data_IF_489327344992
#
_entry.id   IF_489327344992
#
_cell.length_a   1.000
_cell.length_b   1.000
_cell.length_c   1.000
_cell.angle_alpha   90.00
_cell.angle_beta   90.00
_cell.angle_gamma   90.00
#
_symmetry.space_group_name_H-M   'P 1'
#
loop_
_entity.id
_entity.type
_entity.pdbx_description
1 polymer ?
#
# COMPACT_ATOMS: atom_id res chain seq x y z
N UNK A 1 -6.10 -4.65 6.61
CA UNK A 1 -6.18 -3.71 7.84
C UNK A 1 -7.11 -3.74 8.96
N UNK A 2 -6.92 -3.81 10.14
CA UNK A 2 -7.74 -3.94 11.23
C UNK A 2 -7.57 -3.08 12.66
N UNK A 3 -8.92 -2.91 12.87
CA UNK A 3 -8.66 -1.91 14.40
C UNK A 3 -9.66 -2.82 15.40
N UNK A 4 -9.62 -4.25 15.18
CA UNK A 4 -10.46 -4.75 16.55
C UNK A 4 -11.69 -4.95 16.13
N UNK A 5 -12.26 -6.47 16.52
CA UNK A 5 -13.66 -6.92 16.62
C UNK A 5 -14.49 -5.64 17.18
N UNK A 6 -14.12 -6.00 18.54
CA UNK A 6 -14.88 -4.98 19.33
C UNK A 6 -15.11 -3.70 18.91
N UNK A 7 -13.78 -2.28 18.56
CA UNK A 7 -14.34 -1.55 17.96
C UNK A 7 -14.92 -1.07 16.89
N UNK A 8 -15.06 -2.18 15.81
CA UNK A 8 -15.87 -2.36 14.85
C UNK A 8 -17.37 -2.62 15.19
N UNK A 9 -17.56 -3.34 16.48
CA UNK A 9 -19.21 -3.37 17.15
C UNK A 9 -19.69 -2.09 17.56
N UNK A 10 -18.82 -1.50 18.45
CA UNK A 10 -18.95 -0.14 18.83
C UNK A 10 -19.23 0.82 18.01
N UNK A 11 -18.24 0.73 16.77
CA UNK A 11 -18.09 1.96 15.70
C UNK A 11 -19.72 1.79 14.91
N UNK A 12 -20.18 0.67 14.55
CA UNK A 12 -21.46 0.33 14.17
C UNK A 12 -22.30 0.45 15.19
N UNK A 13 -22.35 0.18 16.36
CA UNK A 13 -23.35 0.35 16.85
C UNK A 13 -23.80 1.94 17.26
N UNK A 14 -22.95 2.71 17.39
CA UNK A 14 -23.38 3.84 17.88
C UNK A 14 -23.82 5.12 16.75
N UNK A 15 -23.72 4.27 15.56
CA UNK A 15 -25.13 4.93 14.23
C UNK A 15 -26.56 4.61 14.90
N UNK A 16 -26.48 3.77 15.89
CA UNK A 16 -27.95 3.28 16.31
C UNK A 16 -28.63 4.41 17.68
N UNK A 17 -27.36 4.62 17.71
CA UNK A 17 -27.80 5.20 19.23
C UNK A 17 -28.34 7.03 18.82
N UNK A 18 -29.69 7.52 19.15
CA UNK A 18 -30.10 8.34 19.31
C UNK A 18 -29.44 9.54 20.00
N UNK A 19 -28.73 10.98 19.09
CA UNK A 19 -28.17 11.24 20.00
C UNK A 19 -28.50 12.43 20.03
N UNK A 20 -28.33 13.92 20.36
CA UNK A 20 -28.50 15.00 19.63
C UNK A 20 -27.23 16.17 19.27
N UNK A 21 -28.57 17.12 17.85
CA UNK A 21 -27.55 17.44 17.41
C UNK A 21 -26.68 18.65 17.98
N UNK A 22 -25.56 18.67 17.65
CA UNK A 22 -24.86 18.54 16.22
C UNK A 22 -24.16 16.93 16.44
N UNK A 23 -23.79 16.52 17.55
CA UNK A 23 -23.40 14.85 17.51
C UNK A 23 -24.04 14.00 16.55
N UNK A 24 -24.53 13.54 16.66
CA UNK A 24 -25.44 12.85 15.62
C UNK A 24 -25.28 13.06 14.01
N UNK A 25 -25.34 14.16 13.56
CA UNK A 25 -24.30 14.51 12.45
C UNK A 25 -23.08 14.15 11.97
N UNK A 26 -21.80 14.55 13.61
CA UNK A 26 -20.75 14.01 12.81
C UNK A 26 -20.57 12.64 12.96
N UNK A 27 -21.21 12.21 13.69
CA UNK A 27 -21.04 10.42 13.29
C UNK A 27 -21.45 10.03 12.41
N UNK A 28 -22.93 10.20 11.39
CA UNK A 28 -23.45 10.00 10.42
C UNK A 28 -22.14 9.96 9.28
N UNK A 29 -21.66 11.40 9.48
CA UNK A 29 -20.36 11.79 8.58
C UNK A 29 -19.26 11.06 8.56
N UNK A 30 -18.65 10.97 9.49
CA UNK A 30 -17.83 9.90 10.06
C UNK A 30 -18.22 8.47 9.54
N UNK A 31 -19.24 7.90 9.64
CA UNK A 31 -19.94 6.58 9.51
C UNK A 31 -20.16 6.56 7.65
N UNK A 32 -19.89 7.23 7.26
CA UNK A 32 -20.33 7.32 5.64
C UNK A 32 -19.02 7.83 4.91
N UNK A 33 -18.44 8.48 5.79
CA UNK A 33 -16.64 8.61 4.99
C UNK A 33 -15.59 7.37 5.38
N UNK A 34 -16.08 6.37 6.13
CA UNK A 34 -15.55 5.28 6.83
C UNK A 34 -16.12 4.12 5.56
N UNK A 35 -17.14 4.25 5.30
CA UNK A 35 -17.69 3.23 4.19
C UNK A 35 -17.01 3.55 2.71
N UNK A 36 -17.09 4.78 2.23
CA UNK A 36 -17.29 5.57 1.16
C UNK A 36 -15.13 5.01 0.93
N UNK A 37 -14.41 5.12 1.92
CA UNK A 37 -13.35 5.16 2.13
C UNK A 37 -13.01 3.16 1.59
N UNK A 38 -13.69 2.73 2.43
CA UNK A 38 -13.13 1.28 2.33
C UNK A 38 -14.19 0.85 0.78
N UNK A 39 -14.59 1.38 0.50
CA UNK A 39 -15.42 0.84 -1.02
C UNK A 39 -14.74 1.32 -1.83
N UNK A 40 -14.17 2.42 -1.77
CA UNK A 40 -12.71 2.94 -2.92
C UNK A 40 -11.61 2.02 -2.61
N UNK A 41 -11.39 1.43 -1.54
CA UNK A 41 -10.28 1.07 -1.35
C UNK A 41 -10.35 -0.64 -1.77
N UNK A 42 -11.22 -1.34 -1.79
CA UNK A 42 -11.80 -2.46 -1.97
C UNK A 42 -12.27 -2.78 -3.48
N UNK A 43 -12.56 -1.19 -4.53
CA UNK A 43 -13.16 -1.94 -5.40
C UNK A 43 -14.20 -1.87 -6.10
N UNK A 44 -15.47 -1.87 -4.50
CA UNK A 44 -16.78 -2.60 -5.09
C UNK A 44 -17.14 -1.54 -6.28
N UNK A 45 -18.24 -2.65 -6.49
CA UNK A 45 -19.26 -1.98 -7.78
C UNK A 45 -19.85 -0.66 -7.12
N UNK A 46 -19.96 0.28 -8.50
CA UNK A 46 -20.04 1.71 -8.56
C UNK A 46 -19.15 2.49 -8.01
N UNK A 47 -18.37 2.11 -7.32
CA UNK A 47 -17.25 2.54 -6.32
C UNK A 47 -15.69 2.61 -7.07
N UNK A 48 -15.70 1.71 -8.02
CA UNK A 48 -14.37 2.03 -9.02
C UNK A 48 -14.26 3.22 -10.04
N UNK A 49 -15.66 3.72 -10.20
CA UNK A 49 -15.27 4.78 -11.06
C UNK A 49 -14.72 6.16 -10.46
N UNK A 50 -14.85 6.17 -9.36
CA UNK A 50 -13.45 6.91 -8.17
C UNK A 50 -12.55 7.10 -8.45
N UNK A 51 -11.53 5.30 -8.40
CA UNK A 51 -10.50 5.02 -8.70
C UNK A 51 -10.01 5.51 -10.49
N UNK A 52 -10.91 5.92 -11.14
CA UNK A 52 -10.44 6.55 -12.37
C UNK A 52 -10.35 8.30 -12.86
N UNK A 53 -11.01 8.24 -11.41
CA UNK A 53 -10.99 10.09 -11.59
C UNK A 53 -9.43 10.36 -11.52
N UNK A 54 -8.99 11.84 -12.29
CA UNK A 54 -7.79 12.68 -11.76
C UNK A 54 -7.53 12.45 -10.55
N UNK A 55 -6.41 12.24 -10.33
CA UNK A 55 -5.05 12.20 -9.27
C UNK A 55 -5.39 10.62 -8.39
N UNK A 56 -6.87 10.46 -8.25
CA UNK A 56 -6.99 8.95 -8.07
C UNK A 56 -6.51 7.92 -8.59
N UNK A 57 -6.68 8.30 -9.97
CA UNK A 57 -5.94 6.84 -10.93
C UNK A 57 -4.71 7.37 -10.62
N UNK A 58 -3.65 7.95 -10.17
CA UNK A 58 -2.35 8.20 -10.05
C UNK A 58 -1.63 7.50 -8.65
N UNK A 59 -2.66 7.49 -8.00
CA UNK A 59 -2.35 6.97 -6.61
C UNK A 59 -2.44 5.42 -6.35
N UNK A 60 -1.75 4.87 -5.14
CA UNK A 60 -2.48 3.58 -4.90
C UNK A 60 -4.09 3.99 -3.18
N UNK A 61 -4.55 3.99 -4.57
CA UNK A 61 -6.01 3.95 -3.72
C UNK A 61 -5.99 2.72 -2.57
N UNK A 62 -5.21 1.44 -2.52
CA UNK A 62 -5.90 0.53 -1.39
C UNK A 62 -5.48 1.08 -0.54
N UNK A 63 -4.48 2.37 0.09
CA UNK A 63 -3.89 3.03 0.83
C UNK A 63 -5.41 3.56 1.07
N UNK A 64 -6.58 4.00 1.02
CA UNK A 64 -7.66 4.25 1.50
C UNK A 64 -8.67 3.60 2.53
N UNK A 65 -7.67 2.07 2.99
CA UNK A 65 -8.44 1.62 4.29
C UNK A 65 -7.34 2.04 5.74
N UNK A 66 -6.32 2.60 5.29
CA UNK A 66 -5.93 3.64 6.53
C UNK A 66 -6.93 4.72 7.10
N UNK A 67 -7.99 5.12 6.14
CA UNK A 67 -9.05 5.77 6.66
C UNK A 67 -9.46 5.14 6.62
N UNK A 68 -10.57 4.28 6.42
CA UNK A 68 -11.36 3.31 7.05
C UNK A 68 -10.67 3.40 8.45
N UNK A 69 -9.85 2.21 8.95
CA UNK A 69 -9.53 2.12 10.39
C UNK A 69 -9.15 3.22 10.94
N UNK A 70 -8.86 4.41 10.81
CA UNK A 70 -8.76 5.84 11.77
C UNK A 70 -10.27 6.16 11.82
N UNK A 71 -11.16 6.13 10.95
CA UNK A 71 -12.41 6.96 10.97
C UNK A 71 -12.93 5.69 12.19
N UNK A 72 -12.82 4.59 11.64
CA UNK A 72 -13.39 2.93 12.22
C UNK A 72 -13.02 3.60 14.46
N UNK A 73 -11.80 3.75 13.94
CA UNK A 73 -11.18 4.20 15.38
C UNK A 73 -12.08 5.27 16.37
N UNK A 74 -12.32 6.26 15.61
CA UNK A 74 -13.05 7.65 15.86
C UNK A 74 -14.48 7.04 16.60
N UNK A 75 -14.96 6.38 15.69
CA UNK A 75 -16.42 6.25 15.72
C UNK A 75 -16.63 5.11 16.85
N UNK A 76 -15.79 4.23 17.32
CA UNK A 76 -15.60 3.09 18.18
C UNK A 76 -15.71 4.21 19.21
N UNK A 77 -14.65 4.99 19.58
CA UNK A 77 -14.67 6.17 21.05
C UNK A 77 -15.92 6.28 21.13
N UNK A 78 -16.71 6.69 20.19
CA UNK A 78 -18.18 7.74 20.59
C UNK A 78 -19.18 6.40 20.74
N UNK A 79 -18.63 4.76 20.52
CA UNK A 79 -19.70 4.27 20.54
C UNK A 79 -19.10 3.66 21.93
N UNK A 80 -17.95 3.81 22.84
CA UNK A 80 -17.78 3.77 23.72
C UNK A 80 -18.19 4.32 25.08
N UNK A 81 -18.20 5.88 24.54
CA UNK A 81 -18.55 6.65 25.44
C UNK A 81 -20.32 6.40 25.85
N UNK A 82 -20.57 6.05 24.57
CA UNK A 82 -22.16 5.79 24.32
C UNK A 82 -22.90 4.44 25.31
N UNK A 83 -21.58 3.40 25.09
CA UNK A 83 -21.74 2.22 25.67
C UNK A 83 -21.60 2.73 27.33
N UNK A 84 -20.55 3.36 28.23
CA UNK A 84 -20.26 4.16 29.40
C UNK A 84 -21.38 4.91 29.74
N UNK A 85 -22.28 5.74 29.19
CA UNK A 85 -23.28 6.50 29.70
C UNK A 85 -24.34 5.58 29.16
N UNK A 86 -24.83 4.47 28.81
CA UNK A 86 -25.95 3.41 28.98
C UNK A 86 -25.64 2.50 30.23
N UNK A 87 -23.97 1.91 30.88
CA UNK A 87 -23.91 1.47 31.70
C UNK A 87 -24.10 1.90 32.93
N UNK A 88 -23.35 3.43 33.25
CA UNK A 88 -23.47 4.09 34.37
C UNK A 88 -24.76 4.71 34.69
N UNK A 89 -25.45 5.57 33.50
CA UNK A 89 -27.16 6.16 34.05
C UNK A 89 -27.67 5.61 34.08
N UNK A 90 -27.94 4.25 32.82
CA UNK A 90 -29.08 3.38 32.73
C UNK A 90 -30.06 4.07 31.77
N UNK A 91 -29.64 4.84 30.93
CA UNK A 91 -30.81 5.76 29.74
C UNK A 91 -30.85 4.58 28.74
N UNK A 92 -31.78 4.43 28.30
CA UNK A 92 -32.69 3.05 27.51
C UNK A 92 -32.00 3.99 26.39
N UNK A 93 -32.02 4.81 25.99
CA UNK A 93 -31.74 5.70 24.52
C UNK A 93 -30.64 5.28 24.22
N UNK A 94 -29.09 5.01 24.75
CA UNK A 94 -28.01 4.44 24.30
C UNK A 94 -28.03 3.07 24.42
N UNK A 95 -29.02 2.33 24.88
CA UNK A 95 -29.26 0.50 24.66
C UNK A 95 -29.06 0.29 23.24
N UNK A 96 -29.54 1.24 22.00
CA UNK A 96 -29.42 0.97 20.98
C UNK A 96 -27.63 0.34 20.57
N UNK A 97 -26.64 1.01 21.32
CA UNK A 97 -25.13 0.34 20.78
C UNK A 97 -25.30 -1.08 20.88
N UNK A 98 -26.38 -1.62 21.99
CA UNK A 98 -26.26 -3.00 21.69
C UNK A 98 -26.55 -4.01 20.70
N UNK A 99 -28.03 -3.28 20.06
CA UNK A 99 -28.30 -3.79 18.74
C UNK A 99 -27.04 -3.83 17.35
N UNK A 100 -26.73 -2.76 17.78
CA UNK A 100 -25.67 -2.75 16.19
C UNK A 100 -24.30 -3.13 16.84
N UNK A 101 -23.82 -3.64 17.87
CA UNK A 101 -22.69 -4.12 18.24
C UNK A 101 -23.37 -5.92 18.38
N UNK A 102 -24.48 -6.39 18.98
CA UNK A 102 -24.81 -7.87 18.47
C UNK A 102 -24.94 -7.96 16.94
N UNK A 103 -24.91 -7.11 16.39
CA UNK A 103 -25.14 -7.13 14.58
C UNK A 103 -24.10 -7.34 14.06
N UNK A 104 -22.96 -6.66 14.40
CA UNK A 104 -21.46 -7.01 14.20
C UNK A 104 -20.92 -8.48 14.33
N UNK A 105 -21.53 -8.46 15.64
CA UNK A 105 -20.52 -9.91 16.34
C UNK A 105 -21.56 -10.78 16.07
N UNK A 106 -22.91 -10.53 15.61
CA UNK A 106 -23.86 -11.77 14.73
C UNK A 106 -23.23 -12.25 13.42
N UNK A 107 -22.99 -11.18 12.73
CA UNK A 107 -22.24 -11.45 11.42
C UNK A 107 -21.00 -12.23 11.43
N UNK A 108 -19.91 -11.74 12.30
CA UNK A 108 -18.65 -12.16 12.69
C UNK A 108 -18.82 -13.65 12.85
N UNK A 109 -19.61 -14.03 13.89
CA UNK A 109 -20.26 -15.66 13.71
C UNK A 109 -20.76 -16.03 12.62
N UNK A 110 -21.69 -15.90 12.26
CA UNK A 110 -22.00 -15.98 10.71
C UNK A 110 -21.56 -16.24 9.92
N UNK A 111 -20.16 -15.89 9.33
CA UNK A 111 -18.95 -16.02 9.00
C UNK A 111 -18.34 -16.73 8.94
N UNK A 112 -18.07 -17.26 10.87
CA UNK A 112 -17.04 -18.38 10.99
C UNK A 112 -18.23 -19.78 10.94
N UNK A 113 -19.41 -19.46 11.56
CA UNK A 113 -20.08 -20.74 11.05
C UNK A 113 -20.20 -21.21 9.09
N UNK A 114 -20.44 -20.13 8.45
CA UNK A 114 -20.26 -20.74 7.12
C UNK A 114 -19.26 -20.90 6.55
N UNK A 115 -17.55 -20.68 6.76
CA UNK A 115 -16.89 -21.17 7.21
C UNK A 115 -16.37 -22.62 7.42
N UNK A 116 -17.28 -22.81 8.85
CA UNK A 116 -16.76 -24.12 9.22
C UNK A 116 -17.46 -25.14 8.43
N UNK A 117 -18.93 -24.89 8.35
CA UNK A 117 -19.76 -25.88 7.33
C UNK A 117 -18.69 -25.74 6.02
N UNK A 118 -17.80 -24.86 5.21
CA UNK A 118 -17.29 -24.68 3.77
C UNK A 118 -16.05 -25.41 4.26
N UNK A 119 -15.55 -25.86 4.98
CA UNK A 119 -14.30 -26.62 5.76
C UNK A 119 -14.59 -27.81 5.91
N UNK A 120 -15.82 -28.26 6.63
CA UNK A 120 -16.31 -29.51 7.06
C UNK A 120 -16.46 -30.66 6.32
N UNK A 121 -17.96 -29.77 6.14
CA UNK A 121 -18.80 -29.99 5.02
C UNK A 121 -18.92 -30.24 3.77
N UNK A 122 -18.48 -28.93 3.29
CA UNK A 122 -18.51 -29.06 1.41
C UNK A 122 -16.79 -29.46 1.21
N UNK A 123 -15.88 -28.83 1.43
CA UNK A 123 -14.52 -28.85 1.32
C UNK A 123 -13.82 -30.88 1.05
N UNK A 124 -14.65 -31.73 1.69
CA UNK A 124 -14.02 -33.41 1.66
C UNK A 124 -14.73 -33.18 0.18
N UNK A 125 -15.71 -33.30 -0.43
CA UNK A 125 -16.68 -33.49 -1.60
C UNK A 125 -16.04 -32.69 -2.58
N UNK A 126 -15.05 -31.38 -2.40
CA UNK A 126 -14.83 -30.44 -3.46
C UNK A 126 -13.51 -30.78 -3.82
N UNK A 127 -12.84 -31.83 -4.67
CA UNK A 127 -11.60 -31.50 -4.96
C UNK A 127 -10.44 -30.42 -5.11
N UNK A 128 -10.64 -29.62 -3.90
CA UNK A 128 -10.30 -27.94 -3.54
C UNK A 128 -8.54 -28.31 -3.58
N UNK A 129 -7.90 -27.83 -4.70
CA UNK A 129 -6.60 -27.94 -4.65
C UNK A 129 -5.97 -27.08 -3.93
N UNK A 130 -4.66 -27.55 -3.14
CA UNK A 130 -4.03 -26.67 -2.12
C UNK A 130 -4.11 -24.82 -3.02
N UNK A 131 -3.49 -24.82 -4.18
CA UNK A 131 -3.06 -23.69 -4.58
C UNK A 131 -4.21 -22.64 -5.06
N UNK A 132 -5.56 -23.22 -4.70
CA UNK A 132 -6.84 -22.73 -4.86
C UNK A 132 -7.32 -21.36 -3.69
N UNK A 133 -7.68 -20.33 -4.36
CA UNK A 133 -7.81 -19.26 -3.31
C UNK A 133 -9.06 -19.78 -1.93
N UNK A 134 -9.66 -20.76 -2.48
CA UNK A 134 -10.30 -21.65 -1.28
C UNK A 134 -9.99 -22.48 -0.43
N UNK A 135 -9.20 -22.99 -1.11
CA UNK A 135 -7.96 -24.13 0.28
C UNK A 135 -7.20 -22.83 1.26
N UNK A 136 -6.80 -22.04 0.17
CA UNK A 136 -6.26 -20.94 1.99
C UNK A 136 -6.97 -20.39 2.45
N UNK A 137 -8.40 -19.70 2.30
CA UNK A 137 -9.33 -19.03 3.12
C UNK A 137 -9.75 -20.04 4.19
N UNK A 138 -10.26 -21.30 3.59
CA UNK A 138 -11.02 -21.98 4.82
C UNK A 138 -9.32 -22.64 5.51
N UNK A 139 -8.33 -22.90 4.79
CA UNK A 139 -7.31 -23.64 5.90
C UNK A 139 -6.18 -23.10 6.33
N UNK A 140 -6.14 -21.70 5.91
CA UNK A 140 -5.01 -21.29 6.24
C UNK A 140 -5.57 -19.78 7.33
N UNK A 141 -6.26 -19.18 6.34
CA UNK A 141 -6.77 -17.69 7.23
C UNK A 141 -7.96 -18.02 8.09
N UNK A 142 -8.64 -18.86 7.79
CA UNK A 142 -9.42 -19.47 9.12
C UNK A 142 -9.21 -20.83 9.35
N UNK A 143 -8.04 -20.74 9.93
CA UNK A 143 -7.48 -21.72 10.44
C UNK A 143 -7.54 -21.62 12.44
N UNK A 144 -8.14 -22.63 12.77
CA UNK A 144 -8.29 -22.67 14.25
C UNK A 144 -6.70 -22.66 15.15
N UNK A 145 -5.80 -23.55 14.02
CA UNK A 145 -4.64 -23.47 14.32
C UNK A 145 -4.02 -22.09 14.69
N UNK A 146 -4.51 -21.10 14.00
CA UNK A 146 -3.98 -19.87 13.67
C UNK A 146 -4.51 -19.28 15.28
N UNK A 147 -3.54 -18.43 15.79
CA UNK A 147 -3.60 -17.96 17.34
C UNK A 147 -4.43 -16.35 16.91
N UNK A 148 -4.30 -16.03 15.99
CA UNK A 148 -5.14 -14.55 14.80
C UNK A 148 -6.47 -14.98 15.05
N UNK A 149 -6.59 -16.07 14.72
CA UNK A 149 -8.39 -16.75 14.01
C UNK A 149 -8.31 -16.54 15.63
N UNK A 150 -7.90 -17.34 16.91
CA UNK A 150 -8.70 -18.17 17.80
C UNK A 150 -8.78 -16.83 18.72
N UNK A 151 -7.47 -15.67 19.13
CA UNK A 151 -8.38 -14.53 19.74
C UNK A 151 -9.30 -13.78 18.87
N UNK A 152 -9.82 -13.96 17.95
CA UNK A 152 -10.88 -13.21 17.44
C UNK A 152 -11.98 -13.31 17.59
N UNK A 153 -12.46 -14.79 17.51
CA UNK A 153 -13.40 -16.18 18.18
C UNK A 153 -13.72 -15.79 19.85
N UNK A 154 -12.50 -15.94 19.99
CA UNK A 154 -12.62 -15.20 21.59
C UNK A 154 -12.61 -13.77 22.51
N UNK A 155 -12.78 -12.99 21.35
CA UNK A 155 -13.36 -12.02 21.58
C UNK A 155 -14.67 -11.62 21.41
N UNK A 156 -15.41 -12.24 20.16
CA UNK A 156 -16.75 -12.18 19.60
C UNK A 156 -17.19 -13.17 20.74
N UNK A 157 -17.12 -14.03 21.73
CA UNK A 157 -17.82 -14.81 22.51
C UNK A 157 -17.43 -14.24 23.72
N UNK A 158 -16.18 -13.91 24.08
CA UNK A 158 -16.25 -13.33 25.64
C UNK A 158 -16.95 -11.98 25.60
N UNK A 159 -17.07 -10.79 24.63
CA UNK A 159 -17.54 -9.56 25.13
C UNK A 159 -19.36 -9.71 25.77
N UNK A 160 -20.09 -10.66 24.81
CA UNK A 160 -21.54 -10.66 24.74
C UNK A 160 -21.70 -11.82 26.39
N UNK A 161 -20.90 -12.30 26.33
CA UNK A 161 -20.99 -13.17 27.84
C UNK A 161 -20.71 -12.51 28.66
N UNK A 162 -19.24 -11.45 28.88
CA UNK A 162 -19.08 -10.92 29.83
C UNK A 162 -20.40 -9.93 30.11
N UNK A 163 -21.00 -9.19 29.40
CA UNK A 163 -21.97 -8.37 28.80
C UNK A 163 -23.58 -9.55 29.68
N UNK A 164 -23.36 -10.15 29.47
CA UNK A 164 -24.97 -11.00 29.90
C UNK A 164 -24.10 -11.49 31.61
N UNK A 165 -23.45 -11.78 31.91
CA UNK A 165 -22.55 -11.91 33.38
C UNK A 165 -23.16 -10.60 34.16
N UNK A 166 -22.42 -9.65 34.16
CA UNK A 166 -22.06 -7.98 34.33
C UNK A 166 -23.44 -7.71 34.23
N UNK A 167 -24.22 -7.53 33.49
CA UNK A 167 -25.50 -6.99 33.05
C UNK A 167 -26.74 -6.52 34.61
N UNK A 168 -26.47 -7.16 35.43
CA UNK A 168 -27.29 -7.07 36.58
C UNK A 168 -26.43 -6.67 38.00
N UNK A 169 -25.10 -6.47 37.23
CA UNK A 169 -24.17 -6.09 38.61
C UNK A 169 -24.18 -4.67 38.21
N UNK A 170 -24.59 -3.75 37.80
CA UNK A 170 -24.59 -2.80 37.36
C UNK A 170 -23.14 -1.94 37.89
N UNK A 171 -22.87 -1.78 39.91
CA UNK A 171 -21.83 -1.26 40.04
C UNK A 171 -19.98 -1.99 39.60
N UNK A 172 -19.70 -2.86 38.44
CA UNK A 172 -19.17 -3.37 38.22
C UNK A 172 -18.64 -3.21 37.10
N UNK A 173 -19.67 -2.10 36.10
CA UNK A 173 -19.52 -1.57 34.81
C UNK A 173 -17.94 -0.58 34.71
N UNK A 174 -17.44 -0.01 35.38
CA UNK A 174 -16.07 0.12 35.48
C UNK A 174 -15.17 -0.78 34.55
N UNK A 175 -15.12 -1.94 35.72
CA UNK A 175 -14.64 -3.14 35.44
C UNK A 175 -14.53 -3.88 34.22
N UNK A 176 -16.34 -4.12 33.83
CA UNK A 176 -16.50 -4.17 31.96
C UNK A 176 -15.43 -3.15 31.30
N UNK A 177 -16.01 -2.14 31.19
CA UNK A 177 -15.28 -0.90 30.40
C UNK A 177 -13.74 -1.02 30.05
N UNK A 178 -13.06 -1.33 31.03
CA UNK A 178 -11.37 -1.82 31.54
C UNK A 178 -10.77 -3.06 30.69
N UNK A 179 -11.99 -4.06 31.05
CA UNK A 179 -11.89 -5.35 30.49
C UNK A 179 -12.11 -5.59 29.23
N UNK A 180 -13.07 -4.79 28.35
CA UNK A 180 -13.27 -4.59 26.49
C UNK A 180 -12.02 -4.08 26.16
N UNK A 181 -11.68 -2.54 26.95
CA UNK A 181 -9.96 -1.75 26.39
C UNK A 181 -9.48 -2.96 26.18
N UNK A 182 -8.90 -3.73 27.54
CA UNK A 182 -7.78 -4.98 27.26
C UNK A 182 -7.82 -6.17 26.60
N UNK A 183 -9.28 -6.59 26.18
CA UNK A 183 -9.61 -7.43 25.27
C UNK A 183 -9.51 -7.13 23.36
N UNK A 184 -9.63 -5.80 23.60
CA UNK A 184 -8.77 -5.28 22.33
C UNK A 184 -7.18 -4.93 21.80
N UNK A 185 -7.12 -4.51 23.34
CA UNK A 185 -5.10 -4.69 23.30
C UNK A 185 -5.15 -5.62 22.51
N UNK A 186 -5.31 -6.65 23.48
CA UNK A 186 -4.79 -8.40 23.37
C UNK A 186 -4.78 -8.45 21.88
N UNK A 187 -5.81 -8.21 21.28
CA UNK A 187 -6.58 -8.76 20.04
C UNK A 187 -5.40 -8.17 19.24
N UNK A 188 -5.09 -6.83 19.05
CA UNK A 188 -4.77 -5.97 18.04
C UNK A 188 -2.83 -6.27 18.61
N UNK A 189 -2.67 -6.80 19.83
CA UNK A 189 -1.20 -7.16 19.69
C UNK A 189 -1.21 -8.86 19.83
N UNK A 190 -1.80 -9.38 19.37
CA UNK A 190 -1.86 -11.00 18.69
C UNK A 190 -1.78 -11.06 17.44
N UNK A 191 -2.91 -9.78 16.78
CA UNK A 191 -2.70 -9.54 15.59
C UNK A 191 -1.62 -9.01 14.41
N UNK A 192 -0.63 -7.98 15.16
CA UNK A 192 0.46 -7.05 15.24
C UNK A 192 1.55 -8.10 15.22
N UNK A 193 2.01 -9.42 15.94
CA UNK A 193 3.10 -9.77 16.60
C UNK A 193 3.94 -10.53 15.66
N UNK A 194 3.55 -10.73 14.50
CA UNK A 194 4.27 -10.94 13.30
C UNK A 194 4.26 -10.52 12.34
N UNK A 195 3.41 -8.95 12.65
CA UNK A 195 3.62 -7.49 11.26
C UNK A 195 4.86 -7.15 10.72
N UNK A 196 6.26 -7.11 11.85
CA UNK A 196 7.19 -7.01 11.78
C UNK A 196 8.02 -7.98 12.22
N UNK A 197 8.38 -8.96 11.42
CA UNK A 197 8.79 -10.56 11.96
C UNK A 197 10.45 -10.26 11.79
N UNK A 198 11.27 -10.42 12.80
CA UNK A 198 12.43 -9.91 12.60
C UNK A 198 13.46 -11.51 12.43
N UNK A 199 13.81 -10.86 11.21
CA UNK A 199 14.89 -11.85 10.68
C UNK A 199 16.61 -11.50 10.58
N UNK A 200 17.11 -12.28 10.30
CA UNK A 200 18.45 -11.89 10.00
C UNK A 200 18.87 -11.06 8.99
N UNK A 201 19.72 -9.51 8.87
CA UNK A 201 20.11 -8.99 8.07
C UNK A 201 20.38 -9.76 6.95
N UNK A 202 21.30 -10.74 6.92
CA UNK A 202 21.73 -11.73 5.48
C UNK A 202 20.66 -12.49 4.99
N UNK A 203 19.52 -13.14 5.61
CA UNK A 203 18.09 -13.05 4.72
C UNK A 203 17.75 -11.97 4.22
N UNK A 204 17.59 -10.61 4.78
CA UNK A 204 16.88 -9.51 4.17
C UNK A 204 17.51 -9.19 3.12
N UNK A 205 18.67 -9.32 3.38
CA UNK A 205 20.08 -8.19 2.22
C UNK A 205 21.11 -9.20 1.82
N UNK A 206 20.62 -10.19 0.97
CA UNK A 206 21.73 -11.58 0.63
C UNK A 206 22.60 -10.49 -0.55
N UNK A 207 24.08 -10.77 -0.23
CA UNK A 207 24.23 -10.01 -1.56
C UNK A 207 24.77 -10.77 -2.99
N UNK A 208 23.91 -10.55 -3.94
CA UNK A 208 23.78 -11.66 -5.12
C UNK A 208 25.11 -11.58 -5.89
N UNK A 209 25.76 -12.41 -6.57
CA UNK A 209 27.06 -12.56 -7.18
C UNK A 209 26.47 -11.38 -7.99
N UNK A 210 25.61 -11.50 -8.68
CA UNK A 210 25.50 -10.29 -9.89
C UNK A 210 25.87 -8.93 -9.08
N UNK A 211 25.68 -8.53 -8.17
CA UNK A 211 26.16 -7.22 -7.28
C UNK A 211 27.57 -7.13 -6.89
N UNK A 212 28.04 -8.18 -6.90
CA UNK A 212 29.75 -8.64 -6.54
C UNK A 212 30.30 -7.80 -7.79
N UNK A 213 29.89 -8.39 -8.87
CA UNK A 213 30.88 -7.63 -10.32
C UNK A 213 30.31 -6.19 -10.63
N UNK A 214 29.59 -5.54 -9.53
CA UNK A 214 29.60 -4.03 -10.06
C UNK A 214 30.49 -3.30 -8.94
N UNK A 215 31.04 -4.12 -8.30
CA UNK A 215 31.74 -3.62 -7.09
C UNK A 215 33.19 -3.20 -7.60
N UNK A 216 33.66 -3.70 -8.35
CA UNK A 216 35.07 -3.87 -9.45
C UNK A 216 34.86 -2.68 -10.14
N UNK A 217 33.40 -1.68 -10.08
CA UNK A 217 33.33 -0.11 -10.89
C UNK A 217 33.20 0.39 -9.75
N UNK A 218 34.39 1.71 -9.85
CA UNK A 218 34.57 2.71 -9.22
C UNK A 218 33.77 3.90 -10.09
N UNK A 219 33.27 4.18 -10.79
CA UNK A 219 32.79 4.82 -11.29
C UNK A 219 31.25 5.58 -10.88
N UNK A 220 30.80 6.38 -11.06
CA UNK A 220 29.63 7.25 -10.78
C UNK A 220 28.54 7.17 -11.48
N UNK A 221 27.70 5.57 -11.21
CA UNK A 221 27.05 5.59 -12.16
C UNK A 221 25.11 5.28 -12.03
N UNK A 222 24.64 4.84 -12.10
CA UNK A 222 22.95 3.89 -11.78
C UNK A 222 22.86 3.10 -12.69
N UNK A 223 21.63 2.56 -12.45
CA UNK A 223 21.21 0.99 -12.66
C UNK A 223 19.81 1.05 -12.77
N UNK A 224 19.46 0.21 -13.26
CA UNK A 224 18.07 -0.35 -13.55
C UNK A 224 17.50 -1.50 -13.43
N UNK A 225 16.38 -2.19 -12.98
CA UNK A 225 16.02 -3.29 -13.28
C UNK A 225 14.76 -3.23 -14.20
N UNK A 226 14.64 -4.26 -15.52
CA UNK A 226 13.92 -4.60 -15.95
C UNK A 226 12.72 -5.43 -15.37
N UNK A 227 11.52 -5.15 -15.00
CA UNK A 227 10.42 -5.98 -14.27
C UNK A 227 10.16 -7.60 -14.80
N UNK A 228 10.26 -8.17 -13.21
CA UNK A 228 9.95 -7.92 -12.13
C UNK A 228 11.01 -8.07 -11.61
N UNK A 229 12.31 -7.42 -11.96
CA UNK A 229 13.52 -7.98 -11.43
C UNK A 229 13.97 -6.33 -11.20
N UNK A 230 14.71 -6.54 -9.38
CA UNK A 230 15.16 -5.14 -9.12
C UNK A 230 14.28 -4.19 -8.89
N UNK A 231 13.15 -4.02 -8.30
CA UNK A 231 12.40 -3.10 -8.16
C UNK A 231 13.12 -1.65 -7.77
N UNK A 232 12.17 -0.56 -7.84
CA UNK A 232 12.75 0.95 -7.67
C UNK A 232 12.92 0.63 -6.37
N UNK A 233 14.16 1.12 -5.54
CA UNK A 233 15.07 1.37 -4.25
C UNK A 233 15.49 0.07 -4.08
N UNK A 234 15.57 -1.03 -4.56
CA UNK A 234 16.12 -2.46 -3.95
C UNK A 234 17.51 -2.24 -4.14
N UNK A 235 17.97 -1.16 -5.19
CA UNK A 235 19.11 -1.51 -5.43
C UNK A 235 19.74 -0.59 -3.85
N UNK A 236 18.91 0.26 -2.97
CA UNK A 236 19.94 1.38 -2.15
C UNK A 236 20.71 0.42 -1.13
N UNK A 237 19.97 -0.75 -1.04
CA UNK A 237 20.34 -1.52 0.22
C UNK A 237 22.46 -1.74 0.11
N UNK A 238 22.65 -2.32 -1.18
CA UNK A 238 23.74 -2.20 -1.97
C UNK A 238 24.55 -0.97 -2.24
N UNK A 239 23.78 0.16 -1.93
CA UNK A 239 24.74 1.69 -2.10
C UNK A 239 24.58 1.82 -3.72
N UNK A 240 23.46 1.08 -4.55
CA UNK A 240 23.11 1.11 -6.26
C UNK A 240 22.55 2.67 -6.59
N UNK A 241 22.48 3.50 -6.87
CA UNK A 241 21.76 4.28 -7.65
C UNK A 241 20.89 4.12 -8.63
N UNK A 242 19.28 3.90 -8.37
CA UNK A 242 18.70 3.32 -9.10
C UNK A 242 17.63 4.48 -9.44
N UNK A 243 17.55 4.50 -11.28
CA UNK A 243 16.27 5.41 -11.73
C UNK A 243 14.96 4.99 -11.58
N UNK A 244 14.50 4.09 -11.16
CA UNK A 244 12.92 4.13 -10.95
C UNK A 244 13.12 4.77 -9.55
N UNK A 245 11.37 5.00 -9.28
CA UNK A 245 11.46 5.58 -8.02
C UNK A 245 10.12 4.42 -7.92
N UNK A 246 9.76 4.77 -6.02
CA UNK A 246 8.32 4.87 -5.64
C UNK A 246 7.42 5.93 -4.91
N UNK A 247 6.31 5.83 -5.65
CA UNK A 247 5.49 7.10 -5.63
C UNK A 247 5.80 8.37 -6.80
N UNK A 248 4.96 8.99 -7.42
CA UNK A 248 4.69 9.82 -8.06
C UNK A 248 5.87 10.93 -8.02
N UNK A 249 6.72 11.47 -9.22
CA UNK A 249 7.70 12.54 -9.52
C UNK A 249 6.61 13.39 -8.61
N UNK A 250 7.80 14.40 -7.70
CA UNK A 250 7.24 15.58 -6.82
C UNK A 250 7.58 16.63 -7.94
N UNK A 251 8.44 16.68 -9.03
CA UNK A 251 8.25 17.75 -9.61
C UNK A 251 7.76 17.28 -11.51
N UNK A 252 7.49 18.03 -11.83
CA UNK A 252 6.29 17.95 -13.04
C UNK A 252 7.30 17.45 -14.01
N UNK A 253 8.13 18.59 -13.99
CA UNK A 253 9.03 18.06 -15.64
C UNK A 253 9.37 16.91 -15.49
N UNK A 254 9.59 15.85 -14.26
CA UNK A 254 10.07 14.53 -14.21
C UNK A 254 9.19 13.97 -14.39
N UNK A 255 7.73 14.33 -14.14
CA UNK A 255 6.40 13.56 -14.06
C UNK A 255 5.82 13.46 -15.54
N UNK A 256 6.44 14.51 -16.72
CA UNK A 256 5.68 15.29 -17.42
C UNK A 256 6.57 14.36 -18.80
N UNK A 257 8.26 13.57 -18.30
CA UNK A 257 9.15 13.04 -18.94
C UNK A 257 9.22 11.78 -19.32
N UNK A 258 8.58 11.13 -17.76
CA UNK A 258 8.13 10.25 -17.35
C UNK A 258 7.33 9.61 -18.05
N UNK A 259 6.28 10.56 -18.37
CA UNK A 259 4.66 10.13 -18.86
C UNK A 259 5.40 10.16 -20.33
N UNK A 260 5.82 11.20 -21.03
CA UNK A 260 5.74 11.11 -22.46
C UNK A 260 6.51 10.02 -23.42
N UNK A 261 7.34 8.82 -22.45
CA UNK A 261 7.42 7.87 -22.94
C UNK A 261 6.80 6.93 -22.62
N UNK A 262 5.44 6.85 -21.94
CA UNK A 262 4.54 5.58 -22.09
C UNK A 262 4.80 5.42 -20.21
N UNK A 263 5.30 6.06 -19.59
CA UNK A 263 5.53 5.46 -18.10
C UNK A 263 4.37 6.12 -17.60
N UNK A 264 3.30 5.13 -16.78
CA UNK A 264 2.16 4.75 -15.84
C UNK A 264 2.20 4.53 -14.78
N UNK A 265 1.55 4.64 -14.14
CA UNK A 265 1.34 4.77 -12.60
C UNK A 265 2.05 5.41 -11.76
N UNK A 266 2.08 4.95 -10.15
CA UNK A 266 2.82 5.15 -9.15
C UNK A 266 3.88 5.11 -8.84
N UNK A 267 4.22 3.87 -9.81
CA UNK A 267 5.59 3.37 -9.66
C UNK A 267 6.31 3.82 -10.88
N UNK A 268 7.56 4.60 -10.85
CA UNK A 268 8.26 4.79 -12.03
C UNK A 268 9.16 3.95 -12.82
N UNK A 269 8.66 2.82 -13.47
CA UNK A 269 9.50 1.94 -14.30
C UNK A 269 9.96 2.33 -15.30
N UNK A 270 10.89 2.17 -15.63
CA UNK A 270 11.85 2.35 -17.00
C UNK A 270 11.97 1.08 -18.10
N UNK A 271 11.65 1.45 -19.02
CA UNK A 271 12.08 0.66 -20.05
C UNK A 271 13.61 0.63 -20.24
N UNK A 272 14.32 -0.36 -20.82
CA UNK A 272 15.59 -0.16 -21.22
C UNK A 272 15.79 0.25 -22.81
N UNK A 273 14.40 0.06 -23.73
CA UNK A 273 14.48 0.76 -25.13
C UNK A 273 14.51 2.53 -24.74
N UNK A 274 13.89 2.71 -24.05
CA UNK A 274 13.94 4.11 -23.89
C UNK A 274 14.66 5.19 -23.72
N UNK A 275 14.51 6.13 -24.33
CA UNK A 275 15.75 7.17 -25.11
C UNK A 275 16.80 7.86 -23.92
N UNK A 276 15.56 8.04 -22.93
CA UNK A 276 16.54 8.74 -21.96
C UNK A 276 17.08 7.96 -20.79
N UNK A 277 17.28 6.77 -20.65
CA UNK A 277 17.61 5.82 -20.26
C UNK A 277 18.91 5.93 -20.21
N UNK A 278 19.64 6.56 -21.49
CA UNK A 278 21.46 6.19 -21.58
C UNK A 278 21.71 7.72 -21.10
N UNK A 279 21.05 8.96 -21.17
CA UNK A 279 20.92 10.02 -20.80
C UNK A 279 21.03 10.44 -18.71
N UNK A 280 20.42 9.35 -18.02
CA UNK A 280 20.27 9.00 -17.08
C UNK A 280 21.24 8.31 -16.15
N UNK A 281 22.67 8.31 -17.01
CA UNK A 281 23.83 7.45 -16.95
C UNK A 281 23.34 6.22 -16.50
N UNK A 282 22.39 5.31 -17.13
CA UNK A 282 22.04 4.06 -16.64
C UNK A 282 23.26 3.02 -16.97
N UNK A 283 24.54 2.77 -16.52
CA UNK A 283 25.53 1.62 -16.98
C UNK A 283 24.95 0.37 -16.89
N UNK A 284 24.35 -0.05 -15.50
CA UNK A 284 23.57 -1.56 -15.78
C UNK A 284 22.45 -1.75 -15.32
N UNK A 285 22.10 -3.23 -16.58
CA UNK A 285 20.45 -3.16 -16.06
C UNK A 285 20.62 -4.96 -16.16
N UNK A 286 19.48 -4.90 -15.12
CA UNK A 286 19.14 -6.27 -14.48
C UNK A 286 18.16 -6.74 -15.33
N UNK A 287 18.05 -8.41 -15.79
CA UNK A 287 16.69 -8.42 -16.22
C UNK A 287 16.82 -10.34 -15.89
N UNK A 288 15.11 -10.75 -16.23
CA UNK A 288 15.58 -12.14 -15.85
C UNK A 288 15.23 -12.76 -17.06
N UNK A 289 15.03 -12.02 -18.57
CA UNK A 289 14.91 -12.81 -19.84
C UNK A 289 16.22 -12.49 -20.49
N UNK A 290 15.83 -12.58 -21.82
CA UNK A 290 17.43 -12.20 -22.83
C UNK A 290 16.99 -10.40 -22.83
N UNK A 291 17.63 -9.68 -23.43
CA UNK A 291 17.39 -8.31 -23.79
C UNK A 291 18.15 -8.46 -25.13
N UNK A 292 17.32 -8.16 -26.10
CA UNK A 292 18.21 -8.05 -27.39
C UNK A 292 18.19 -6.65 -28.20
N UNK A 293 18.97 -5.89 -27.32
CA UNK A 293 18.96 -4.30 -27.63
C UNK A 293 20.89 -4.27 -28.17
N UNK A 294 20.93 -3.34 -29.28
CA UNK A 294 22.26 -3.35 -29.80
C UNK A 294 22.99 -2.88 -28.72
N UNK A 295 22.76 -1.88 -28.45
CA UNK A 295 23.59 -0.91 -27.14
C UNK A 295 23.73 -1.33 -26.03
N UNK A 296 23.62 -3.48 -25.49
CA UNK A 296 23.54 -3.53 -24.18
C UNK A 296 24.43 -4.94 -24.67
N UNK A 297 24.91 -4.98 -24.04
CA UNK A 297 26.18 -6.29 -23.55
C UNK A 297 25.81 -6.98 -22.33
N UNK A 298 26.34 -8.30 -22.55
CA UNK A 298 25.72 -9.22 -21.61
C UNK A 298 27.08 -9.35 -21.04
N UNK A 299 27.22 -8.79 -19.71
CA UNK A 299 28.36 -8.89 -18.52
C UNK A 299 28.56 -10.21 -17.91
N UNK A 300 27.54 -10.42 -17.40
CA UNK A 300 27.56 -11.97 -16.45
C UNK A 300 25.43 -12.62 -16.92
N UNK A 301 25.64 -13.89 -16.96
CA UNK A 301 24.72 -15.07 -16.32
C UNK A 301 24.46 -15.26 -15.51
N UNK A 302 23.64 -15.09 -14.47
CA UNK A 302 23.17 -15.83 -12.90
C UNK A 302 22.28 -16.96 -13.43
N UNK A 303 21.95 -17.12 -14.56
CA UNK A 303 20.85 -18.34 -14.78
C UNK A 303 20.02 -17.90 -14.70
N UNK A 304 19.25 -17.44 -14.02
CA UNK A 304 17.53 -17.00 -13.53
C UNK A 304 17.58 -15.20 -13.90
N UNK A 305 18.80 -14.67 -13.79
CA UNK A 305 18.71 -12.84 -13.76
C UNK A 305 20.39 -12.71 -14.50
N UNK A 306 19.95 -11.86 -15.19
CA UNK A 306 21.20 -11.33 -16.04
C UNK A 306 21.71 -10.40 -15.92
N UNK A 307 23.24 -9.77 -16.71
CA UNK A 307 23.00 -8.38 -15.81
C UNK A 307 23.66 -7.92 -17.22
N UNK A 308 23.27 -6.81 -17.96
CA UNK A 308 23.76 -5.98 -19.48
C UNK A 308 24.51 -4.83 -18.52
N UNK A 309 25.31 -4.23 -19.88
CA UNK A 309 26.14 -3.35 -19.50
C UNK A 309 25.66 -2.40 -20.89
N UNK A 310 25.08 -1.00 -20.44
CA UNK A 310 24.38 0.12 -21.62
C UNK A 310 26.03 0.76 -21.64
N UNK A 311 26.42 0.37 -23.04
CA UNK A 311 27.18 0.63 -24.05
C UNK A 311 27.01 2.33 -24.61
N UNK A 312 25.65 3.05 -24.67
CA UNK A 312 25.57 4.13 -25.03
C UNK A 312 25.44 5.28 -23.67
N UNK A 313 25.26 4.91 -22.54
CA UNK A 313 25.81 5.33 -21.35
C UNK A 313 26.26 6.74 -21.61
N UNK A 314 25.57 7.93 -21.01
CA UNK A 314 26.26 9.25 -20.64
C UNK A 314 26.81 8.96 -19.39
N UNK A 315 28.08 9.88 -19.32
CA UNK A 315 28.20 10.24 -18.12
C UNK A 315 27.36 11.36 -17.24
N UNK A 316 27.17 11.26 -15.49
CA UNK A 316 26.73 11.68 -15.10
C UNK A 316 26.78 13.54 -15.38
N UNK A 317 28.08 14.31 -15.82
CA UNK A 317 28.12 15.53 -16.02
C UNK A 317 28.98 15.20 -17.36
N UNK A 318 28.66 16.19 -18.42
CA UNK A 318 29.80 16.28 -19.93
C UNK A 318 29.37 17.66 -20.16
N UNK A 319 29.84 18.24 -21.03
CA UNK A 319 29.84 19.58 -21.95
C UNK A 319 28.96 19.47 -22.84
N UNK A 320 28.38 20.08 -23.37
CA UNK A 320 27.22 20.18 -24.66
C UNK A 320 27.83 21.25 -25.44
N UNK A 321 27.78 21.43 -27.31
CA UNK A 321 28.10 22.58 -27.58
C UNK A 321 26.81 22.96 -28.62
N UNK A 322 26.15 23.00 -28.08
CA UNK A 322 24.45 23.42 -29.13
C UNK A 322 23.68 23.57 -28.10
N UNK A 323 22.53 24.95 -28.18
CA UNK A 323 21.59 24.79 -27.59
C UNK A 323 20.61 25.57 -28.30
N UNK A 324 19.55 24.74 -28.16
CA UNK A 324 18.09 24.59 -28.87
C UNK A 324 17.10 25.58 -27.30
N UNK A 325 16.65 26.73 -28.36
CA UNK A 325 15.63 27.03 -27.29
C UNK A 325 13.99 27.04 -27.97
N UNK A 326 13.56 25.97 -27.05
CA UNK A 326 12.21 26.04 -27.76
C UNK A 326 11.08 26.60 -26.85
N UNK A 327 10.48 27.49 -26.56
CA UNK A 327 9.98 27.64 -25.48
C UNK A 327 8.03 26.71 -25.52
N UNK A 328 7.84 26.07 -26.38
CA UNK A 328 6.79 25.43 -26.18
C UNK A 328 6.69 23.97 -25.66
N UNK A 329 6.38 23.61 -24.48
CA UNK A 329 6.78 22.68 -23.47
C UNK A 329 6.40 21.24 -23.98
N UNK A 330 5.50 20.96 -25.05
CA UNK A 330 4.83 20.29 -25.48
C UNK A 330 5.65 19.88 -26.44
N UNK A 331 6.12 20.64 -27.51
CA UNK A 331 7.20 20.63 -28.37
C UNK A 331 8.18 19.89 -27.81
N UNK A 332 9.00 20.46 -26.61
CA UNK A 332 10.50 20.35 -25.84
C UNK A 332 10.37 18.58 -25.31
N UNK A 333 9.14 18.20 -25.07
CA UNK A 333 8.78 16.93 -24.47
C UNK A 333 9.00 15.93 -25.60
N UNK A 334 8.15 16.30 -26.68
CA UNK A 334 8.63 15.37 -28.02
C UNK A 334 9.82 15.22 -28.18
N UNK A 335 10.49 16.55 -28.44
CA UNK A 335 11.87 16.41 -28.79
C UNK A 335 12.88 15.08 -28.18
N UNK A 336 12.49 15.29 -26.96
CA UNK A 336 13.35 15.12 -25.92
C UNK A 336 13.10 13.52 -25.84
N UNK A 337 11.87 12.93 -26.09
CA UNK A 337 11.29 11.59 -26.12
C UNK A 337 11.39 10.99 -27.31
N UNK A 338 12.18 11.65 -28.79
CA UNK A 338 11.68 11.52 -30.32
C UNK A 338 12.65 10.18 -30.29
N UNK A 339 13.52 9.73 -29.36
CA UNK A 339 14.53 9.13 -29.72
C UNK A 339 15.66 9.33 -30.91
N UNK A 340 15.87 10.56 -30.97
CA UNK A 340 16.56 11.05 -32.28
C UNK A 340 17.45 12.12 -31.65
N UNK A 341 17.39 12.68 -30.38
CA UNK A 341 17.41 13.55 -29.80
C UNK A 341 19.17 13.49 -29.45
N UNK A 342 20.09 14.45 -29.90
CA UNK A 342 21.55 14.24 -29.77
C UNK A 342 22.04 15.01 -28.06
N UNK A 343 22.01 13.60 -26.98
CA UNK A 343 21.47 13.81 -25.37
C UNK A 343 23.63 14.96 -25.47
N UNK A 344 24.43 14.32 -26.35
CA UNK A 344 25.79 14.24 -26.43
C UNK A 344 26.22 16.16 -26.47
N UNK A 345 25.74 16.50 -27.28
CA UNK A 345 26.26 17.61 -28.60
C UNK A 345 25.07 18.85 -27.82
N UNK A 346 23.62 18.60 -27.77
CA UNK A 346 22.67 19.47 -27.65
C UNK A 346 22.24 19.47 -26.55
N UNK A 347 21.97 20.89 -25.85
CA UNK A 347 20.92 21.08 -24.60
C UNK A 347 19.58 21.59 -25.22
N UNK A 348 18.60 21.11 -24.32
CA UNK A 348 17.12 22.33 -24.94
C UNK A 348 16.81 23.26 -23.74
N UNK A 349 16.32 24.50 -23.75
CA UNK A 349 16.19 25.47 -23.40
C UNK A 349 14.52 25.93 -23.47
N UNK A 350 13.80 26.18 -22.08
CA UNK A 350 12.67 26.95 -22.63
C UNK A 350 12.60 28.40 -22.77
N UNK A 351 13.93 29.11 -22.28
CA UNK A 351 13.56 30.66 -22.71
C UNK A 351 15.50 31.11 -23.05
N UNK A 352 15.84 31.86 -23.74
CA UNK A 352 17.00 32.25 -23.41
C UNK A 352 18.00 32.37 -22.13
N UNK A 353 19.21 31.80 -22.19
CA UNK A 353 20.20 32.16 -21.44
C UNK A 353 20.11 33.87 -21.05
N UNK A 354 19.80 34.60 -19.81
CA UNK A 354 20.49 35.88 -19.60
C UNK A 354 21.39 36.12 -20.30
N UNK A 355 21.64 37.19 -21.30
CA UNK A 355 22.76 37.43 -21.73
C UNK A 355 24.01 37.88 -20.35
N UNK A 356 24.65 37.36 -20.49
CA UNK A 356 25.97 37.55 -19.97
C UNK A 356 26.41 39.16 -19.53
N UNK A 357 26.34 39.26 -18.86
CA UNK A 357 26.47 41.12 -18.87
C UNK A 357 27.77 40.59 -18.92
N UNK A 358 28.88 41.07 -19.73
CA UNK A 358 30.25 40.88 -20.35
C UNK A 358 30.82 42.15 -19.22
N UNK A 359 31.18 41.93 -18.25
CA UNK A 359 32.04 42.76 -17.09
C UNK A 359 33.11 41.91 -16.79
N UNK A 360 34.17 42.41 -18.08
CA UNK A 360 35.56 42.73 -17.70
C UNK A 360 35.82 43.88 -18.11
#
# INVERSE_FOLDING_TARGET
MYFGVLPLALAVGVTFVPTRKPSRSIILILAVLAVLTLCIALRLPGFEALNYLPILNKVNNTRFKWYFAFLGAILAAFGLDALDHYLNSGDRRHKNILYGGAGVLGLAWLILVLVGIGKFLIAPFLEITPDTFYAHLLFSVFSVTQLRMVISIFVVVAAPLLYVMLRHKFQQYPVFIWVLISLTFLELIVQAHDYNTTVSRDMLFPEPPLIQQLEQDQDIFRIMGSPPVLWPNYGAVYGLFHIGGYDLPVFKLAADVYQAQGGQGYRQIWQPEWPLVDWMNVKYIFSNHALSLEKLELVADGGAYKLYRNTAVLPRAYMVYEVNVISDAFLQLQTLTSGFFDFQYTALLAENLPAMQSGY
#
